data_IF_450489450597
#
_entry.id   IF_450489450597
#
_cell.length_a   1.000
_cell.length_b   1.000
_cell.length_c   1.000
_cell.angle_alpha   90.00
_cell.angle_beta   90.00
_cell.angle_gamma   90.00
#
_symmetry.space_group_name_H-M   'P 1'
#
loop_
_entity.id
_entity.type
_entity.pdbx_description
1 polymer ?
#
# COMPACT_ATOMS: atom_id res chain seq x y z
N UNK A 1 -48.63 35.45 -12.55
CA UNK A 1 -49.25 33.59 -12.35
C UNK A 1 -47.69 32.95 -12.55
N UNK A 2 -46.79 32.86 -10.96
CA UNK A 2 -45.44 32.25 -10.75
C UNK A 2 -45.15 30.70 -11.58
N UNK A 3 -44.35 30.78 -12.15
CA UNK A 3 -43.93 29.40 -13.06
C UNK A 3 -43.15 29.00 -12.05
N UNK A 4 -43.46 27.89 -10.83
CA UNK A 4 -42.40 27.29 -10.09
C UNK A 4 -41.64 26.46 -10.84
N UNK A 5 -40.23 26.69 -10.54
CA UNK A 5 -38.82 26.21 -10.74
C UNK A 5 -38.93 24.31 -10.03
N UNK A 6 -38.94 23.45 -11.17
CA UNK A 6 -38.64 22.19 -10.75
C UNK A 6 -37.22 21.59 -10.12
N UNK A 7 -37.81 21.13 -9.11
CA UNK A 7 -36.26 20.86 -8.51
C UNK A 7 -35.24 19.06 -9.03
N UNK A 8 -35.20 19.05 -10.44
CA UNK A 8 -34.75 18.37 -10.88
C UNK A 8 -33.20 17.95 -11.37
N UNK A 9 -32.75 18.63 -10.37
CA UNK A 9 -30.86 19.48 -10.90
C UNK A 9 -30.15 18.46 -10.14
N UNK A 10 -30.41 17.96 -9.29
CA UNK A 10 -30.01 17.85 -7.84
C UNK A 10 -29.98 16.16 -7.60
N UNK A 11 -30.46 15.71 -8.67
CA UNK A 11 -30.82 13.98 -8.12
C UNK A 11 -29.92 13.38 -9.54
N UNK A 12 -29.60 14.07 -10.90
CA UNK A 12 -29.03 13.78 -11.57
C UNK A 12 -27.36 14.04 -11.54
N UNK A 13 -26.90 14.89 -10.18
CA UNK A 13 -25.61 14.67 -10.14
C UNK A 13 -24.91 13.45 -9.34
N UNK A 14 -25.62 12.47 -8.90
CA UNK A 14 -25.30 11.32 -7.95
C UNK A 14 -25.22 10.34 -8.96
N UNK A 15 -25.50 10.18 -10.05
CA UNK A 15 -25.14 8.60 -10.99
C UNK A 15 -24.28 8.72 -11.76
N UNK A 16 -23.41 10.36 -11.72
CA UNK A 16 -22.32 10.02 -12.68
C UNK A 16 -20.88 9.87 -11.91
N UNK A 17 -21.23 9.18 -10.74
CA UNK A 17 -20.24 8.61 -9.79
C UNK A 17 -19.65 6.69 -10.50
N UNK A 18 -20.49 6.19 -11.50
CA UNK A 18 -20.49 4.93 -11.34
C UNK A 18 -19.10 5.06 -12.68
N UNK A 19 -18.16 4.87 -12.29
CA UNK A 19 -16.73 4.88 -13.04
C UNK A 19 -16.61 5.03 -14.37
N UNK A 20 -16.11 6.26 -15.05
CA UNK A 20 -16.01 7.09 -16.00
C UNK A 20 -15.07 5.62 -16.87
N UNK A 21 -15.92 5.77 -17.89
CA UNK A 21 -15.06 4.72 -18.70
C UNK A 21 -13.42 4.65 -19.34
N UNK A 22 -13.06 6.14 -19.21
CA UNK A 22 -12.00 6.79 -19.65
C UNK A 22 -11.14 6.10 -18.30
N UNK A 23 -11.01 5.36 -17.11
CA UNK A 23 -10.39 5.55 -15.98
C UNK A 23 -9.72 4.12 -16.58
N UNK A 24 -10.86 3.49 -16.77
CA UNK A 24 -10.32 1.95 -17.08
C UNK A 24 -9.48 1.79 -18.50
N UNK A 25 -9.53 2.78 -18.97
CA UNK A 25 -8.89 3.01 -20.55
C UNK A 25 -7.73 3.47 -20.32
N UNK A 26 -6.87 3.68 -18.70
CA UNK A 26 -5.60 3.63 -18.14
C UNK A 26 -4.72 3.69 -19.31
N UNK A 27 -4.26 3.86 -20.52
CA UNK A 27 -2.82 2.96 -21.51
C UNK A 27 -1.80 2.33 -20.26
N UNK A 28 -2.31 1.29 -20.48
CA UNK A 28 -0.74 0.47 -19.45
C UNK A 28 0.45 1.28 -19.23
N UNK A 29 0.95 1.81 -20.00
CA UNK A 29 1.82 2.54 -19.89
C UNK A 29 2.00 3.74 -18.85
N UNK A 30 0.92 4.31 -18.24
CA UNK A 30 0.46 5.48 -17.55
C UNK A 30 0.57 4.98 -15.94
N UNK A 31 -0.33 3.38 -15.76
CA UNK A 31 -0.07 2.73 -15.03
C UNK A 31 1.30 2.27 -14.58
N UNK A 32 2.13 1.98 -15.44
CA UNK A 32 3.37 1.60 -15.19
C UNK A 32 4.02 2.44 -14.59
N UNK A 33 4.23 3.93 -15.73
CA UNK A 33 4.58 5.16 -15.22
C UNK A 33 4.64 5.63 -13.58
N UNK A 34 3.05 4.90 -13.24
CA UNK A 34 2.89 5.74 -11.78
C UNK A 34 3.45 4.75 -10.53
N UNK A 35 3.37 3.45 -11.00
CA UNK A 35 4.28 2.70 -10.13
C UNK A 35 6.06 3.11 -9.96
N UNK A 36 6.44 3.11 -11.53
CA UNK A 36 7.85 3.37 -11.29
C UNK A 36 8.43 4.86 -10.41
N UNK A 37 7.52 5.55 -11.11
CA UNK A 37 7.73 7.24 -10.19
C UNK A 37 7.53 6.88 -8.76
N UNK A 38 6.69 5.92 -8.12
CA UNK A 38 6.74 5.74 -6.52
C UNK A 38 7.47 5.11 -5.60
N UNK A 39 7.87 3.50 -7.27
CA UNK A 39 8.88 2.88 -6.55
C UNK A 39 10.45 4.00 -6.15
N UNK A 40 10.94 5.02 -7.42
CA UNK A 40 11.67 5.64 -7.67
C UNK A 40 11.79 6.84 -6.10
N UNK A 41 10.72 7.26 -6.02
CA UNK A 41 10.82 8.41 -4.61
C UNK A 41 11.33 7.22 -3.55
N UNK A 42 10.29 6.31 -3.56
CA UNK A 42 10.77 5.44 -2.02
C UNK A 42 11.98 5.17 -2.00
N UNK A 43 12.26 4.33 -3.24
CA UNK A 43 13.54 4.19 -2.88
C UNK A 43 14.65 4.92 -2.52
N UNK A 44 14.86 6.15 -3.44
CA UNK A 44 15.49 7.30 -3.16
C UNK A 44 15.20 7.90 -1.59
N UNK A 45 14.10 7.57 -1.02
CA UNK A 45 14.17 8.06 -0.01
C UNK A 45 15.01 7.36 1.50
N UNK A 46 14.72 6.16 1.30
CA UNK A 46 14.95 5.11 1.93
C UNK A 46 16.14 4.89 1.72
N UNK A 47 16.96 5.14 0.80
CA UNK A 47 18.16 4.63 0.07
C UNK A 47 19.42 4.71 0.85
N UNK A 48 19.24 6.07 2.08
CA UNK A 48 20.34 5.55 2.74
C UNK A 48 20.22 3.99 3.65
N UNK A 49 19.45 3.74 4.17
CA UNK A 49 19.02 2.63 4.97
C UNK A 49 19.29 1.14 3.80
N UNK A 50 18.54 1.10 2.92
CA UNK A 50 18.87 0.62 1.80
C UNK A 50 20.05 0.16 1.11
N UNK A 51 21.00 1.50 0.74
CA UNK A 51 22.32 0.95 0.41
C UNK A 51 23.13 0.58 1.91
N UNK A 52 22.91 1.06 3.27
CA UNK A 52 23.92 0.64 4.09
C UNK A 52 24.06 -0.49 5.05
N UNK A 53 23.35 -1.78 4.18
CA UNK A 53 22.79 -3.12 4.31
C UNK A 53 21.94 -2.85 5.80
N UNK A 54 21.30 -2.18 6.06
CA UNK A 54 20.45 -2.41 7.27
C UNK A 54 19.18 -2.83 6.84
N UNK A 55 18.27 -2.77 8.03
CA UNK A 55 17.05 -2.84 7.56
C UNK A 55 16.10 -2.39 8.03
N UNK A 56 14.98 -1.65 7.22
CA UNK A 56 13.81 -1.45 7.13
C UNK A 56 12.59 -1.62 8.10
N UNK A 57 13.51 -2.12 9.62
CA UNK A 57 12.42 -2.50 10.59
C UNK A 57 13.20 -1.80 11.69
N UNK A 58 12.76 -0.79 12.59
CA UNK A 58 13.31 -0.49 13.61
C UNK A 58 12.64 -0.82 14.43
N UNK A 59 12.53 -0.65 15.84
CA UNK A 59 11.83 -1.30 17.01
C UNK A 59 11.45 -2.68 17.34
N UNK A 60 10.40 -2.97 16.56
CA UNK A 60 9.07 -3.90 16.98
C UNK A 60 10.06 -5.00 15.79
N UNK A 61 9.80 -4.40 14.40
CA UNK A 61 10.23 -4.71 13.21
C UNK A 61 11.02 -5.90 13.07
N UNK A 62 12.27 -5.37 14.26
CA UNK A 62 13.82 -6.11 14.04
C UNK A 62 13.54 -7.20 14.75
N UNK A 63 13.09 -7.28 16.16
CA UNK A 63 12.53 -7.99 17.60
C UNK A 63 11.30 -9.39 16.90
N UNK A 64 10.82 -8.76 16.23
CA UNK A 64 9.53 -9.60 16.08
C UNK A 64 9.26 -10.07 14.90
N UNK A 65 9.07 -8.84 13.60
CA UNK A 65 7.97 -9.39 12.27
C UNK A 65 9.04 -9.75 11.57
N UNK A 66 10.34 -9.57 11.13
CA UNK A 66 11.47 -10.23 10.95
C UNK A 66 11.76 -11.47 11.13
N UNK A 67 11.78 -12.01 11.83
CA UNK A 67 11.91 -13.67 12.20
C UNK A 67 10.37 -14.25 11.86
N UNK A 68 9.41 -13.35 12.29
CA UNK A 68 8.72 -14.31 11.75
C UNK A 68 8.13 -14.15 9.96
N UNK A 69 8.46 -12.65 9.66
CA UNK A 69 8.30 -13.06 7.92
C UNK A 69 9.50 -14.15 7.07
N UNK A 70 10.65 -13.73 7.73
CA UNK A 70 11.67 -15.37 7.44
C UNK A 70 11.45 -16.87 7.68
N UNK A 71 10.65 -17.26 8.87
CA UNK A 71 10.51 -17.95 9.04
C UNK A 71 9.41 -18.92 8.18
N UNK A 72 9.17 -20.10 8.19
CA UNK A 72 8.66 -20.94 7.67
C UNK A 72 6.99 -20.84 7.73
N UNK A 73 6.56 -20.68 6.96
CA UNK A 73 4.80 -20.35 7.58
C UNK A 73 4.43 -21.87 7.73
N UNK A 74 3.45 -22.22 8.78
CA UNK A 74 3.45 -23.98 9.44
C UNK A 74 2.12 -23.19 9.80
N UNK A 75 1.40 -24.68 9.95
CA UNK A 75 -0.01 -24.49 10.54
C UNK A 75 0.21 -24.65 12.03
N UNK A 76 0.89 -25.41 12.57
CA UNK A 76 1.17 -25.62 13.84
C UNK A 76 2.58 -25.40 14.27
N UNK A 77 3.04 -24.65 15.00
CA UNK A 77 4.51 -24.81 15.37
C UNK A 77 4.35 -25.19 17.03
N UNK A 78 5.47 -26.05 16.61
CA UNK A 78 5.82 -27.20 18.15
C UNK A 78 6.65 -26.50 18.84
N UNK A 79 7.47 -25.66 18.09
CA UNK A 79 8.89 -24.92 19.04
C UNK A 79 8.34 -23.78 20.21
N UNK A 80 7.16 -22.91 19.86
CA UNK A 80 6.26 -22.52 20.69
C UNK A 80 5.00 -22.84 21.67
N UNK A 81 5.32 -22.58 23.34
CA UNK A 81 4.99 -22.86 23.98
C UNK A 81 4.05 -24.31 24.12
N UNK A 82 4.78 -25.09 23.56
CA UNK A 82 4.12 -26.68 23.47
C UNK A 82 3.70 -27.12 22.26
N UNK A 83 3.31 -25.67 21.06
CA UNK A 83 2.08 -26.03 20.41
C UNK A 83 1.54 -24.19 19.92
N UNK A 84 1.94 -23.83 18.95
CA UNK A 84 1.16 -22.61 18.57
C UNK A 84 0.19 -22.65 16.97
N UNK A 85 -0.84 -22.23 17.18
CA UNK A 85 -1.60 -22.28 15.91
C UNK A 85 -0.77 -20.90 14.92
N UNK A 86 0.58 -20.91 14.12
CA UNK A 86 0.92 -19.38 13.42
C UNK A 86 0.54 -19.11 12.44
N UNK A 87 0.12 -20.13 11.45
CA UNK A 87 -1.24 -19.20 10.75
C UNK A 87 -2.69 -18.94 10.98
N UNK A 88 -2.95 -18.58 12.15
CA UNK A 88 -4.15 -18.36 13.21
C UNK A 88 -3.64 -16.67 13.54
N UNK A 89 -2.07 -16.41 13.48
CA UNK A 89 -1.49 -15.27 14.00
C UNK A 89 -1.53 -14.02 13.22
N UNK A 90 -1.79 -12.90 13.36
CA UNK A 90 -1.87 -11.67 12.40
C UNK A 90 -0.63 -11.55 12.43
N UNK A 91 0.28 -11.45 13.02
CA UNK A 91 2.01 -10.73 13.39
C UNK A 91 2.49 -12.01 12.58
N UNK A 92 2.25 -12.99 11.61
CA UNK A 92 2.68 -13.77 10.89
C UNK A 92 2.41 -13.26 9.76
N UNK A 93 1.50 -12.73 9.09
CA UNK A 93 0.77 -11.90 7.81
C UNK A 93 0.57 -13.28 7.18
N UNK A 94 0.79 -14.66 7.28
CA UNK A 94 0.53 -15.59 6.49
C UNK A 94 -0.15 -15.60 5.28
N UNK A 95 -1.85 -15.10 5.38
CA UNK A 95 -2.96 -14.62 4.09
C UNK A 95 -2.67 -13.26 3.72
N UNK A 96 -1.40 -12.76 4.13
CA UNK A 96 -1.04 -11.06 3.39
C UNK A 96 -0.31 -11.67 2.26
N UNK A 97 -0.83 -11.09 1.00
CA UNK A 97 -0.22 -11.69 0.06
C UNK A 97 1.45 -11.35 -0.72
N UNK A 98 1.31 -9.90 -0.09
CA UNK A 98 2.81 -9.53 -0.43
C UNK A 98 3.45 -9.98 0.48
N UNK A 99 3.16 -10.48 1.78
CA UNK A 99 4.04 -11.05 2.53
C UNK A 99 4.55 -12.16 2.24
N UNK A 100 3.43 -13.13 2.01
CA UNK A 100 3.16 -14.72 1.70
C UNK A 100 4.21 -14.70 0.03
N UNK A 101 4.22 -14.01 -1.13
CA UNK A 101 5.10 -13.45 -1.90
C UNK A 101 6.78 -13.76 -1.93
N UNK A 102 6.90 -12.24 -0.68
CA UNK A 102 8.27 -12.03 -0.99
C UNK A 102 8.66 -13.01 0.65
N UNK A 103 8.27 -13.39 1.14
CA UNK A 103 9.20 -14.04 2.12
C UNK A 103 9.19 -15.86 1.51
N UNK A 104 8.78 -16.17 0.18
CA UNK A 104 9.27 -17.01 -0.17
C UNK A 104 10.99 -17.35 -0.44
N UNK A 105 10.90 -15.81 -0.98
CA UNK A 105 12.47 -15.37 -0.99
C UNK A 105 13.76 -14.79 0.18
N UNK A 106 14.72 -15.29 0.63
CA UNK A 106 15.40 -14.71 1.79
C UNK A 106 15.75 -13.50 1.17
N UNK A 107 15.45 -12.71 2.56
CA UNK A 107 16.54 -11.44 2.95
C UNK A 107 15.73 -10.00 1.77
N UNK A 108 14.28 -10.70 1.46
CA UNK A 108 13.01 -9.49 0.91
C UNK A 108 12.31 -8.64 1.71
N UNK A 109 12.59 -8.83 2.94
CA UNK A 109 12.18 -7.45 4.13
C UNK A 109 11.99 -6.34 3.51
N UNK A 110 13.17 -5.86 3.33
CA UNK A 110 13.02 -4.11 2.66
C UNK A 110 12.10 -3.99 1.35
N UNK A 111 11.96 -5.16 0.58
CA UNK A 111 11.29 -4.97 -0.43
C UNK A 111 9.88 -4.98 0.22
N UNK A 112 9.34 -5.68 0.91
CA UNK A 112 7.94 -6.27 1.73
C UNK A 112 7.93 -4.74 2.26
N UNK A 113 8.73 -4.42 3.37
CA UNK A 113 8.47 -2.99 3.82
C UNK A 113 8.35 -1.67 2.45
N UNK A 114 8.89 -1.35 1.19
CA UNK A 114 8.77 -0.91 0.31
C UNK A 114 7.22 -0.90 -0.35
N UNK A 115 6.93 -2.16 -0.76
CA UNK A 115 5.64 -2.42 -1.43
C UNK A 115 4.93 -1.35 -0.40
N UNK A 116 4.47 -1.88 0.66
CA UNK A 116 3.42 -1.14 1.33
C UNK A 116 3.30 0.42 0.96
N UNK A 117 4.60 0.52 1.08
CA UNK A 117 4.15 2.52 0.89
C UNK A 117 4.04 2.70 -1.01
N UNK A 118 4.54 2.05 -1.66
CA UNK A 118 4.50 1.73 -3.21
C UNK A 118 2.77 1.97 -3.47
N UNK A 119 2.41 0.37 -3.01
CA UNK A 119 0.91 0.46 -3.03
C UNK A 119 0.09 1.30 -2.58
N UNK A 120 0.51 2.21 -1.50
CA UNK A 120 -0.66 2.45 -0.38
C UNK A 120 -0.55 3.94 -1.49
N UNK A 121 0.64 4.41 -2.50
CA UNK A 121 0.98 5.87 -2.52
C UNK A 121 -0.09 5.57 -4.22
N UNK A 122 0.00 5.05 -4.83
CA UNK A 122 -0.62 4.03 -6.06
C UNK A 122 -1.93 3.91 -6.03
N UNK A 123 -2.67 3.57 -4.60
CA UNK A 123 -3.95 3.62 -5.45
C UNK A 123 -4.64 4.98 -4.62
N UNK A 124 -3.97 5.84 -3.79
CA UNK A 124 -4.12 7.22 -3.56
C UNK A 124 -4.48 7.67 -4.77
N UNK A 125 -3.28 7.40 -6.11
CA UNK A 125 -3.32 8.41 -7.01
C UNK A 125 -4.66 7.65 -7.70
N UNK A 126 -5.00 6.57 -7.96
CA UNK A 126 -6.15 6.35 -8.71
C UNK A 126 -7.39 6.72 -7.92
N UNK A 127 -7.12 6.56 -6.84
CA UNK A 127 -8.55 7.33 -6.42
C UNK A 127 -8.50 8.18 -6.47
N UNK A 128 -7.38 9.10 -6.03
CA UNK A 128 -8.20 11.12 -6.62
C UNK A 128 -7.88 11.11 -8.03
N UNK A 129 -7.22 10.67 -9.08
CA UNK A 129 -7.68 10.45 -10.06
C UNK A 129 -8.73 9.93 -11.01
N UNK A 130 -9.47 9.03 -10.30
CA UNK A 130 -10.71 8.58 -10.50
C UNK A 130 -11.87 9.54 -10.25
N UNK A 131 -11.85 10.56 -9.27
CA UNK A 131 -12.48 12.04 -8.42
C UNK A 131 -12.10 13.46 -9.59
N UNK A 132 -11.28 13.19 -9.51
CA UNK A 132 -10.42 14.38 -10.25
C UNK A 132 -10.29 14.56 -11.73
N UNK A 133 -10.01 13.56 -12.31
CA UNK A 133 -9.23 13.46 -13.57
C UNK A 133 -8.04 14.04 -13.66
N UNK A 134 -7.48 14.69 -12.57
CA UNK A 134 -6.18 15.44 -12.11
C UNK A 134 -4.94 14.91 -12.46
N UNK A 135 -4.15 14.60 -12.71
CA UNK A 135 -2.85 13.93 -13.03
C UNK A 135 -2.13 14.10 -11.13
N UNK A 136 -2.16 16.08 -11.57
CA UNK A 136 -1.26 16.60 -10.98
C UNK A 136 -1.84 16.50 -9.65
N UNK A 137 -2.82 16.86 -9.21
CA UNK A 137 -3.55 16.56 -7.98
C UNK A 137 -3.88 15.21 -7.40
N UNK A 138 -3.82 13.51 -8.08
CA UNK A 138 -3.34 12.60 -7.74
C UNK A 138 -2.01 12.15 -7.58
N UNK A 139 -1.06 13.04 -8.26
CA UNK A 139 0.48 12.86 -8.07
C UNK A 139 0.55 13.31 -6.25
N UNK A 140 0.21 14.43 -6.41
CA UNK A 140 0.47 15.31 -4.79
C UNK A 140 -0.41 14.36 -3.54
N UNK A 141 -1.23 13.91 -3.92
CA UNK A 141 -2.11 12.90 -2.89
C UNK A 141 -1.79 11.81 -2.28
N UNK A 142 -0.95 11.46 -3.25
CA UNK A 142 -0.06 9.83 -3.68
C UNK A 142 0.63 10.25 -2.83
N UNK A 143 1.61 11.56 -2.70
CA UNK A 143 3.04 11.58 -2.12
C UNK A 143 2.30 12.09 -0.57
N UNK A 144 1.36 12.85 -0.25
CA UNK A 144 1.18 13.50 1.21
C UNK A 144 0.62 12.07 1.47
N UNK A 145 -0.12 11.21 1.37
CA UNK A 145 -0.44 9.96 1.82
C UNK A 145 0.67 9.03 2.60
N UNK A 146 1.38 8.55 1.31
CA UNK A 146 2.27 7.64 1.74
C UNK A 146 3.59 8.20 2.54
N UNK A 147 3.80 9.75 2.59
CA UNK A 147 4.88 10.18 3.44
C UNK A 147 3.90 10.73 4.82
N UNK A 148 2.84 10.26 4.81
CA UNK A 148 2.10 10.89 6.00
C UNK A 148 2.72 10.36 7.34
N UNK A 149 2.95 11.48 8.64
CA UNK A 149 3.16 10.76 10.23
C UNK A 149 2.77 9.59 10.27
N UNK A 150 1.29 8.51 9.95
CA UNK A 150 1.03 7.54 10.26
C UNK A 150 1.40 6.50 9.85
N UNK A 151 2.14 6.61 8.30
CA UNK A 151 2.81 5.54 7.13
C UNK A 151 4.75 5.59 7.86
N UNK A 152 5.24 7.04 8.28
CA UNK A 152 6.71 7.02 8.61
C UNK A 152 6.69 6.32 10.76
N UNK A 153 5.54 6.25 11.23
CA UNK A 153 5.61 6.09 12.37
C UNK A 153 5.49 4.50 13.03
N UNK A 154 4.53 4.05 11.93
CA UNK A 154 4.21 2.92 11.64
C UNK A 154 5.57 1.91 11.13
N UNK A 155 6.29 1.92 10.71
CA UNK A 155 7.38 1.53 10.22
C UNK A 155 8.35 0.87 11.21
N UNK A 156 7.93 0.83 12.62
CA UNK A 156 8.53 0.47 13.62
C UNK A 156 8.09 -0.91 14.10
N UNK A 157 6.63 -0.57 13.63
CA UNK A 157 5.43 -1.68 13.83
C UNK A 157 5.13 -2.73 13.20
N UNK A 158 5.69 -2.48 11.88
CA UNK A 158 5.18 -3.49 10.91
C UNK A 158 6.39 -4.70 10.45
#
# INVERSE_FOLDING_TARGET
MSKTSTPESSVQRGRRWFINSSFLKSSTGHSLLVVLFYSLLFTLFFSPVLFSGSLLAPGDGLLYHVAYFESKKVFWDTLLGGGFPMTADPQVMAWYPPSLILSLLPGTWNLFALSAYVMASCFTYGYVYALTSSKLSSAISGIVYGMCGFMMAHLGHT
#
